data_IF_052055729478
#
_entry.id   IF_052055729478
#
_cell.length_a   1.000
_cell.length_b   1.000
_cell.length_c   1.000
_cell.angle_alpha   90.00
_cell.angle_beta   90.00
_cell.angle_gamma   90.00
#
_symmetry.space_group_name_H-M   'P 1'
#
loop_
_entity.id
_entity.type
_entity.pdbx_description
1 polymer ?
#
# COMPACT_ATOMS: atom_id res chain seq x y z
N UNK A 1 -1.99 -0.25 18.64
CA UNK A 1 -2.81 -0.91 17.02
C UNK A 1 -3.72 -1.93 17.55
N UNK A 2 -4.50 -1.53 16.81
CA UNK A 2 -5.68 -2.19 16.67
C UNK A 2 -5.50 -3.70 16.39
N UNK A 3 -5.40 -3.82 15.07
CA UNK A 3 -5.41 -5.09 14.55
C UNK A 3 -4.38 -6.23 14.91
N UNK A 4 -3.61 -5.70 16.12
CA UNK A 4 -2.78 -7.05 16.96
C UNK A 4 -3.51 -7.03 18.49
N UNK A 5 -4.93 -6.95 18.76
CA UNK A 5 -5.53 -7.21 19.42
C UNK A 5 -6.16 -8.61 19.55
N UNK A 6 -6.29 -9.48 20.35
CA UNK A 6 -6.59 -10.79 20.29
C UNK A 6 -7.84 -10.77 20.15
N UNK A 7 -9.23 -9.88 19.52
CA UNK A 7 -9.85 -9.85 19.40
C UNK A 7 -9.97 -9.72 17.38
N UNK A 8 -9.16 -9.33 17.01
CA UNK A 8 -8.71 -9.48 15.81
C UNK A 8 -7.90 -11.05 14.75
N UNK A 9 -7.88 -11.75 16.09
CA UNK A 9 -7.03 -13.20 15.53
C UNK A 9 -8.04 -13.75 14.71
N UNK A 10 -7.13 -14.72 13.54
CA UNK A 10 -7.79 -15.60 12.60
C UNK A 10 -8.51 -14.62 11.74
N UNK A 11 -8.54 -13.84 11.43
CA UNK A 11 -9.52 -12.41 11.11
C UNK A 11 -8.62 -11.55 9.83
N UNK A 12 -7.58 -11.69 10.25
CA UNK A 12 -6.72 -10.53 9.15
C UNK A 12 -6.14 -11.69 7.76
N UNK A 13 -6.05 -10.72 6.98
CA UNK A 13 -5.07 -10.96 5.71
C UNK A 13 -4.20 -9.77 5.37
N UNK A 14 -3.09 -9.86 4.97
CA UNK A 14 -2.38 -8.75 4.39
C UNK A 14 -1.56 -9.51 3.45
N UNK A 15 -1.21 -8.05 2.95
CA UNK A 15 -0.02 -8.63 1.38
C UNK A 15 1.28 -9.09 1.79
N UNK A 16 1.94 -9.73 1.09
CA UNK A 16 3.59 -10.13 1.56
C UNK A 16 4.25 -9.07 0.77
N UNK A 17 5.10 -8.44 1.78
CA UNK A 17 6.29 -7.15 1.32
C UNK A 17 7.33 -8.36 -0.10
N UNK A 18 7.04 -9.50 0.08
CA UNK A 18 8.03 -9.97 -0.92
C UNK A 18 7.54 -9.84 -2.29
N UNK A 19 6.32 -9.46 -2.33
CA UNK A 19 6.07 -9.30 -3.94
C UNK A 19 5.09 -7.97 -4.04
N UNK A 20 5.11 -6.92 -2.89
CA UNK A 20 4.05 -5.91 -3.11
C UNK A 20 5.10 -4.77 -2.43
N UNK A 21 5.34 -4.08 -3.56
CA UNK A 21 6.28 -2.90 -2.87
C UNK A 21 5.78 -2.00 -1.71
N UNK A 22 4.45 -1.44 -2.14
CA UNK A 22 3.65 -1.28 -1.08
C UNK A 22 3.50 -1.89 0.29
N UNK A 23 3.39 -3.19 0.06
CA UNK A 23 3.28 -3.79 1.75
C UNK A 23 4.97 -3.67 2.47
N UNK A 24 6.15 -3.60 1.21
CA UNK A 24 7.30 -4.08 1.72
C UNK A 24 7.87 -2.56 2.66
N UNK A 25 7.13 -1.19 1.40
CA UNK A 25 7.83 -0.18 2.15
C UNK A 25 6.56 0.18 3.58
N UNK A 26 5.37 -0.14 4.02
CA UNK A 26 4.79 -0.73 5.00
C UNK A 26 5.59 -1.31 5.83
N UNK A 27 5.87 -2.30 5.72
CA UNK A 27 6.98 -3.46 6.62
C UNK A 27 8.30 -1.96 7.29
N UNK A 28 9.20 -2.15 6.58
CA UNK A 28 10.16 -1.04 6.77
C UNK A 28 10.34 0.21 7.35
N UNK A 29 8.70 0.65 7.09
CA UNK A 29 8.75 2.05 7.89
C UNK A 29 7.86 1.97 9.09
N UNK A 30 6.97 0.66 8.72
CA UNK A 30 6.61 0.28 10.81
C UNK A 30 7.81 0.15 11.62
N UNK A 31 8.97 -0.83 11.01
CA UNK A 31 9.81 -1.74 11.75
C UNK A 31 11.30 -0.15 12.03
N UNK A 32 10.69 0.75 11.47
CA UNK A 32 11.78 1.89 11.63
C UNK A 32 10.94 2.56 12.65
N UNK A 33 10.18 2.94 12.56
CA UNK A 33 9.38 3.65 14.04
C UNK A 33 9.03 3.08 14.94
N UNK A 34 9.50 3.69 16.35
CA UNK A 34 9.94 3.23 17.09
C UNK A 34 8.78 2.50 18.58
N UNK A 35 7.23 3.41 18.21
CA UNK A 35 6.12 2.89 17.96
C UNK A 35 5.67 1.37 17.48
N UNK A 36 6.13 1.32 16.67
CA UNK A 36 5.64 -0.23 16.45
C UNK A 36 6.82 -1.37 15.73
N UNK A 37 7.55 -1.20 15.59
CA UNK A 37 8.73 -1.85 15.65
C UNK A 37 8.37 -3.60 14.63
N UNK A 38 9.33 -4.29 15.25
CA UNK A 38 8.95 -5.67 14.83
C UNK A 38 7.70 -6.00 15.56
N UNK A 39 8.01 -5.69 16.82
CA UNK A 39 6.47 -6.32 18.00
C UNK A 39 5.39 -6.29 17.27
N UNK A 40 4.84 -4.70 16.24
CA UNK A 40 3.65 -5.43 15.57
C UNK A 40 3.68 -6.51 14.65
N UNK A 41 4.32 -6.69 13.89
CA UNK A 41 4.58 -7.89 13.09
C UNK A 41 4.39 -9.51 13.92
N UNK A 42 5.19 -9.19 14.83
CA UNK A 42 5.40 -10.63 15.72
C UNK A 42 3.64 -10.52 16.48
N UNK A 43 3.21 -9.89 16.60
CA UNK A 43 1.84 -9.41 17.10
C UNK A 43 0.47 -9.87 16.11
N UNK A 44 0.74 -9.56 14.77
CA UNK A 44 -0.10 -9.99 13.63
C UNK A 44 0.15 -11.33 13.90
N UNK A 45 1.40 -12.22 13.75
CA UNK A 45 1.68 -13.08 13.64
C UNK A 45 0.95 -14.42 14.85
N UNK A 46 1.05 -14.02 15.68
CA UNK A 46 0.75 -14.35 17.24
C UNK A 46 -0.95 -14.35 16.94
N UNK A 47 -1.56 -13.85 16.23
CA UNK A 47 -2.77 -13.63 16.17
C UNK A 47 -3.42 -14.43 14.94
N UNK A 48 -2.54 -15.10 13.97
CA UNK A 48 -2.75 -16.11 12.79
C UNK A 48 -3.66 -15.19 12.10
N UNK A 49 -2.21 -13.75 11.42
CA UNK A 49 -2.51 -12.97 10.20
C UNK A 49 -2.03 -13.87 9.28
N UNK A 50 -2.91 -13.89 7.89
CA UNK A 50 -2.31 -14.60 7.28
C UNK A 50 -1.72 -13.50 6.07
N UNK A 51 -0.82 -14.04 5.52
CA UNK A 51 -0.01 -13.29 4.32
C UNK A 51 -0.10 -13.59 2.99
N UNK A 52 -0.73 -12.76 2.13
CA UNK A 52 -0.87 -13.44 1.01
C UNK A 52 -0.08 -12.74 -0.52
N UNK A 53 0.21 -13.26 -1.81
CA UNK A 53 1.01 -12.58 -2.67
C UNK A 53 0.50 -10.84 -2.93
N UNK A 54 -0.49 -10.21 -2.48
CA UNK A 54 -0.66 -9.01 -2.84
C UNK A 54 -2.07 -8.23 -2.91
N UNK A 55 -2.06 -7.08 -2.88
CA UNK A 55 -3.14 -6.48 -2.85
C UNK A 55 -4.76 -6.98 -3.23
N UNK A 56 -4.51 -7.23 -4.47
CA UNK A 56 -5.34 -7.70 -5.04
C UNK A 56 -5.90 -9.21 -4.18
N UNK A 57 -5.77 -10.19 -3.96
CA UNK A 57 -5.32 -11.36 -3.22
C UNK A 57 -6.76 -10.95 -1.47
N UNK A 58 -5.85 -9.75 -1.18
CA UNK A 58 -6.32 -9.60 0.04
C UNK A 58 -7.60 -8.99 -0.40
N UNK A 59 -7.93 -8.08 -1.24
CA UNK A 59 -9.43 -7.67 -1.75
C UNK A 59 -10.40 -8.55 -2.28
N UNK A 60 -9.53 -9.20 -2.85
CA UNK A 60 -10.58 -10.86 -2.93
C UNK A 60 -11.04 -11.57 -1.99
N UNK A 61 -10.02 -11.82 -0.74
CA UNK A 61 -10.47 -12.74 0.41
C UNK A 61 -11.45 -12.16 1.16
N UNK A 62 -11.32 -10.45 1.21
CA UNK A 62 -12.11 -9.89 2.57
C UNK A 62 -13.08 -9.41 1.63
N UNK A 63 -13.95 -9.57 -0.10
CA UNK A 63 -14.55 -9.07 -0.84
C UNK A 63 -15.77 -10.68 -0.38
N UNK A 64 -15.12 -11.49 -0.43
CA UNK A 64 -15.28 -12.85 -0.69
C UNK A 64 -16.47 -13.41 1.03
N UNK A 65 -15.34 -12.47 1.86
CA UNK A 65 -15.96 -12.89 3.13
C UNK A 65 -15.43 -14.22 4.10
N UNK A 66 -14.26 -14.32 3.08
CA UNK A 66 -13.04 -15.27 3.83
C UNK A 66 -12.50 -15.27 5.04
N UNK A 67 -12.21 -13.38 4.92
CA UNK A 67 -11.02 -13.18 6.00
C UNK A 67 -11.82 -11.50 6.31
N UNK A 68 -12.72 -11.19 7.14
CA UNK A 68 -13.14 -10.34 7.65
C UNK A 68 -12.34 -8.96 7.79
N UNK A 69 -11.15 -9.23 7.89
CA UNK A 69 -9.96 -7.58 7.81
C UNK A 69 -8.98 -7.72 7.13
N UNK A 70 -8.73 -6.70 6.10
CA UNK A 70 -7.57 -6.82 5.32
C UNK A 70 -6.99 -5.26 5.51
N UNK A 71 -5.39 -5.82 5.55
CA UNK A 71 -4.40 -4.42 4.78
C UNK A 71 -4.30 -4.62 3.52
N UNK A 72 -4.44 -3.21 2.88
CA UNK A 72 -4.56 -2.96 1.80
C UNK A 72 -4.32 -1.51 1.58
N UNK A 73 -3.60 -0.95 -0.20
CA UNK A 73 -3.80 0.11 -0.57
C UNK A 73 -5.46 0.55 -1.07
N UNK A 74 -5.76 1.70 -0.72
CA UNK A 74 -6.81 2.66 -0.71
C UNK A 74 -7.54 2.57 -1.96
N UNK A 75 -6.72 3.06 -2.95
CA UNK A 75 -7.65 3.02 -4.23
C UNK A 75 -8.17 1.53 -4.96
N UNK A 76 -7.65 0.19 -4.13
CA UNK A 76 -8.63 -0.50 -4.83
C UNK A 76 -9.33 -1.31 -3.97
N UNK A 77 -9.68 -0.87 -2.42
CA UNK A 77 -10.81 -0.83 -1.76
C UNK A 77 -12.20 0.42 -2.12
N UNK A 78 -11.62 1.37 -2.54
CA UNK A 78 -12.28 2.52 -2.59
C UNK A 78 -13.43 2.23 -3.67
N UNK A 79 -12.34 1.58 -5.13
CA UNK A 79 -12.81 1.39 -6.30
C UNK A 79 -13.63 0.16 -6.20
N UNK A 80 -13.19 -0.79 -5.56
CA UNK A 80 -14.22 -2.15 -5.15
C UNK A 80 -15.84 -1.59 -4.41
N UNK A 81 -15.42 -0.62 -3.26
CA UNK A 81 -16.73 -0.50 -2.76
C UNK A 81 -17.23 0.25 -3.86
N UNK A 82 -16.71 1.01 -4.93
CA UNK A 82 -17.94 1.69 -5.91
C UNK A 82 -18.73 1.08 -7.04
N UNK A 83 -17.89 -0.38 -6.88
CA UNK A 83 -18.41 -1.40 -8.19
C UNK A 83 -19.70 -2.01 -7.61
N UNK A 84 -19.75 -1.65 -6.11
CA UNK A 84 -20.83 -2.44 -5.21
C UNK A 84 -20.19 -3.70 -4.27
N UNK A 85 -18.94 -3.85 -4.46
CA UNK A 85 -18.69 -5.13 -3.84
C UNK A 85 -18.79 -4.74 -2.03
N UNK A 86 -19.28 -5.64 -1.02
CA UNK A 86 -19.77 -5.03 0.13
C UNK A 86 -18.31 -5.10 1.06
N UNK A 87 -17.26 -3.81 0.40
CA UNK A 87 -16.38 -3.68 1.75
C UNK A 87 -16.38 -2.02 2.44
N UNK A 88 -15.84 -2.16 3.21
CA UNK A 88 -15.65 -0.89 4.13
C UNK A 88 -13.75 -0.44 3.98
N UNK A 89 -13.90 0.58 3.91
CA UNK A 89 -12.43 1.31 3.89
C UNK A 89 -12.08 2.20 5.09
N UNK A 90 -11.10 1.89 6.42
CA UNK A 90 -11.08 3.02 7.05
C UNK A 90 -9.58 3.43 7.15
N UNK A 91 -9.43 4.17 7.11
CA UNK A 91 -7.86 5.17 7.07
C UNK A 91 -7.69 5.09 8.63
N UNK A 92 -6.66 4.47 9.25
CA UNK A 92 -6.01 4.73 10.71
C UNK A 92 -5.98 5.99 11.27
N UNK A 93 -6.07 6.13 12.52
CA UNK A 93 -6.17 7.51 13.19
C UNK A 93 -4.81 8.08 13.25
N UNK A 94 -3.97 7.09 13.76
CA UNK A 94 -2.54 7.19 14.00
C UNK A 94 -1.61 7.48 12.63
N UNK A 95 -2.24 7.31 11.40
CA UNK A 95 -2.01 7.84 10.54
C UNK A 95 -1.63 6.35 8.90
N UNK A 96 -0.63 6.98 7.88
CA UNK A 96 -0.60 5.99 6.94
C UNK A 96 0.21 6.49 6.16
N UNK A 97 1.31 5.39 5.70
CA UNK A 97 2.12 5.59 4.81
C UNK A 97 1.55 6.21 3.43
N UNK A 98 2.03 6.88 2.95
CA UNK A 98 2.70 7.68 1.34
C UNK A 98 3.01 6.85 0.37
N UNK A 99 2.69 5.80 0.02
CA UNK A 99 3.11 5.03 -1.29
C UNK A 99 3.36 5.94 -2.26
N UNK A 100 4.18 6.64 -3.25
CA UNK A 100 4.24 6.91 -4.53
C UNK A 100 4.81 6.17 -5.19
N UNK A 101 4.05 6.47 -6.59
CA UNK A 101 4.66 5.74 -8.07
C UNK A 101 5.73 5.97 -8.94
N UNK A 102 6.83 6.06 -8.50
CA UNK A 102 7.84 6.89 -9.41
C UNK A 102 8.15 6.45 -10.54
N UNK A 103 8.50 6.67 -11.76
CA UNK A 103 8.50 6.58 -13.18
C UNK A 103 10.34 6.55 -13.73
N UNK A 104 10.85 5.90 -14.18
CA UNK A 104 12.20 5.82 -14.27
C UNK A 104 12.54 5.03 -15.50
N UNK A 105 13.60 5.63 -16.07
CA UNK A 105 14.21 5.18 -17.00
C UNK A 105 15.68 4.48 -17.39
N UNK A 106 15.16 2.99 -17.36
CA UNK A 106 16.37 1.99 -17.03
C UNK A 106 17.91 2.77 -18.42
N UNK A 107 18.51 2.33 -17.08
CA UNK A 107 19.99 2.62 -17.85
C UNK A 107 20.53 1.62 -19.28
N UNK A 108 19.78 1.02 -19.60
CA UNK A 108 19.63 -0.05 -20.83
C UNK A 108 18.59 0.15 -21.17
N UNK A 109 18.27 1.21 -21.54
CA UNK A 109 16.82 1.21 -22.51
C UNK A 109 17.34 1.23 -23.64
N UNK A 110 16.73 -0.13 -25.05
CA UNK A 110 17.19 0.43 -25.60
C UNK A 110 16.79 1.26 -26.65
N UNK A 111 15.49 1.96 -26.55
CA UNK A 111 14.85 2.86 -27.24
C UNK A 111 14.70 4.17 -26.04
N UNK A 112 15.23 4.87 -25.74
CA UNK A 112 15.30 5.87 -24.70
C UNK A 112 14.65 6.96 -25.12
N UNK A 113 14.45 7.67 -26.89
CA UNK A 113 13.18 8.39 -26.94
C UNK A 113 12.09 8.39 -26.85
N UNK A 114 11.51 6.86 -26.89
CA UNK A 114 9.98 6.26 -26.57
C UNK A 114 10.27 6.34 -25.20
N UNK A 115 11.19 6.09 -24.51
CA UNK A 115 11.07 5.82 -22.86
C UNK A 115 10.97 7.19 -22.65
N UNK A 116 11.35 8.38 -22.89
CA UNK A 116 11.32 9.60 -22.45
C UNK A 116 10.08 10.17 -22.65
N UNK A 117 9.15 9.93 -23.72
CA UNK A 117 8.06 10.48 -24.55
C UNK A 117 7.09 9.66 -23.98
N UNK A 118 7.18 8.37 -23.12
CA UNK A 118 6.36 7.77 -22.02
C UNK A 118 6.35 8.52 -20.71
N UNK A 119 7.68 8.79 -20.20
CA UNK A 119 7.36 9.53 -18.74
C UNK A 119 6.67 10.72 -19.11
N UNK A 120 7.13 11.63 -20.56
CA UNK A 120 6.73 12.78 -20.55
C UNK A 120 4.90 13.32 -20.55
N UNK A 121 4.25 11.95 -20.78
CA UNK A 121 2.90 11.55 -21.00
C UNK A 121 2.15 11.24 -19.46
N UNK A 122 2.96 10.09 -18.72
CA UNK A 122 2.23 9.48 -17.38
C UNK A 122 2.73 10.77 -16.64
N UNK A 123 3.58 11.95 -16.67
CA UNK A 123 3.78 13.14 -16.03
C UNK A 123 2.82 14.36 -16.43
N UNK A 124 2.41 14.51 -17.63
CA UNK A 124 1.28 15.37 -18.68
C UNK A 124 0.15 15.17 -17.54
N UNK A 125 -0.71 16.40 -17.91
CA UNK A 125 -1.83 16.88 -17.31
C UNK A 125 -2.99 15.17 -18.05
N UNK A 126 -2.57 14.87 -19.56
CA UNK A 126 -3.92 13.57 -19.90
C UNK A 126 -3.73 12.55 -19.02
N UNK A 127 -2.27 12.18 -18.90
CA UNK A 127 -1.47 11.14 -18.10
C UNK A 127 -1.82 11.12 -16.89
N UNK A 128 -2.01 12.10 -16.06
CA UNK A 128 -2.50 12.37 -14.68
C UNK A 128 -3.84 12.61 -14.56
N UNK A 129 -4.52 12.73 -15.74
CA UNK A 129 -5.96 12.20 -15.90
C UNK A 129 -6.73 11.05 -16.03
N UNK A 130 -5.67 10.22 -16.81
CA UNK A 130 -5.74 8.54 -16.69
C UNK A 130 -5.50 8.26 -15.58
N UNK A 131 -4.62 8.72 -14.64
CA UNK A 131 -4.57 8.10 -13.19
C UNK A 131 -5.26 8.48 -12.48
N UNK A 132 -6.12 9.63 -12.35
CA UNK A 132 -7.11 10.31 -11.45
C UNK A 132 -8.58 9.24 -11.76
N UNK A 133 -8.48 8.66 -13.27
CA UNK A 133 -9.83 7.76 -13.49
C UNK A 133 -9.77 6.45 -13.17
N UNK A 134 -8.51 5.88 -12.88
CA UNK A 134 -8.29 4.78 -12.33
C UNK A 134 -7.98 4.93 -10.55
N UNK A 135 -9.02 6.08 -10.27
CA UNK A 135 -8.79 6.20 -8.76
C UNK A 135 -7.90 6.47 -7.65
N UNK A 136 -6.42 7.07 -8.60
CA UNK A 136 -5.21 7.00 -8.31
C UNK A 136 -5.05 8.67 -7.59
N UNK A 137 -4.78 9.06 -6.38
CA UNK A 137 -3.79 10.56 -5.97
C UNK A 137 -3.27 11.06 -7.10
N UNK A 138 -3.17 11.44 -8.12
CA UNK A 138 -2.56 12.60 -9.38
C UNK A 138 -1.21 13.55 -8.42
N UNK A 139 -0.01 12.67 -9.19
CA UNK A 139 0.88 13.96 -8.81
C UNK A 139 1.01 15.33 -8.89
N UNK A 140 0.07 16.06 -9.85
CA UNK A 140 -0.42 17.32 -10.24
C UNK A 140 -1.89 17.64 -9.89
N UNK A 141 -1.45 18.42 -8.77
CA UNK A 141 -2.73 19.16 -7.90
C UNK A 141 -3.95 19.63 -8.94
N UNK A 142 -3.13 20.37 -9.82
CA UNK A 142 -3.84 20.90 -11.25
C UNK A 142 -4.85 19.88 -11.88
N UNK A 143 -4.89 18.75 -11.63
CA UNK A 143 -5.61 17.69 -12.49
C UNK A 143 -7.08 17.14 -11.53
N UNK A 144 -6.72 16.98 -9.98
CA UNK A 144 -7.84 17.20 -9.11
C UNK A 144 -7.76 16.24 -8.37
N UNK A 145 -8.76 15.32 -7.53
CA UNK A 145 -8.37 14.35 -6.62
C UNK A 145 -8.97 13.11 -7.18
N UNK A 146 -9.19 11.96 -6.59
CA UNK A 146 -10.29 10.76 -6.54
C UNK A 146 -11.64 11.35 -5.36
N UNK A 147 -13.06 11.01 -6.27
CA UNK A 147 -13.71 11.07 -5.31
C UNK A 147 -13.95 10.49 -3.89
N UNK A 148 -13.24 9.51 -4.15
CA UNK A 148 -12.40 9.12 -2.65
C UNK A 148 -12.05 9.83 -1.19
N UNK A 149 -11.03 10.74 -2.23
CA UNK A 149 -10.47 11.52 -1.29
C UNK A 149 -10.59 13.34 -1.73
N UNK A 150 -11.70 13.72 -1.54
CA UNK A 150 -12.40 15.04 -1.97
C UNK A 150 -11.43 16.18 -1.30
N UNK A 151 -11.82 17.49 -1.82
CA UNK A 151 -10.88 18.49 -0.30
C UNK A 151 -11.37 19.09 0.10
N UNK A 152 -10.44 18.95 1.84
CA UNK A 152 -10.76 19.12 3.19
C UNK A 152 -10.70 17.51 4.11
N UNK A 153 -10.71 16.48 3.07
CA UNK A 153 -10.67 14.94 3.83
C UNK A 153 -9.11 14.82 4.00
N UNK A 154 -8.71 14.83 5.86
CA UNK A 154 -7.63 14.94 6.29
C UNK A 154 -7.06 13.58 6.31
N UNK A 155 -6.31 13.03 5.54
CA UNK A 155 -5.75 11.73 6.21
C UNK A 155 -4.18 11.83 6.61
N UNK A 156 -3.56 11.60 8.01
CA UNK A 156 -2.61 11.69 8.16
C UNK A 156 -1.31 11.03 7.59
N UNK A 157 -0.52 11.65 6.89
CA UNK A 157 0.84 10.87 6.73
C UNK A 157 1.78 10.48 7.64
N UNK A 158 2.11 9.21 7.81
CA UNK A 158 3.06 8.82 8.74
C UNK A 158 4.60 9.95 7.83
N UNK A 159 5.47 10.18 8.92
CA UNK A 159 6.56 11.08 8.24
C UNK A 159 7.96 10.09 8.36
N UNK A 160 7.96 8.83 7.11
CA UNK A 160 8.72 7.66 6.95
C UNK A 160 10.09 8.32 6.68
N UNK A 161 11.25 8.22 6.79
CA UNK A 161 12.27 8.53 5.85
C UNK A 161 12.08 7.09 4.70
N UNK A 162 12.23 7.89 3.52
CA UNK A 162 12.09 6.59 2.88
C UNK A 162 13.75 6.57 2.01
N UNK A 163 14.28 7.52 2.15
CA UNK A 163 15.81 6.84 1.95
C UNK A 163 16.31 5.82 3.23
N UNK A 164 15.97 5.66 4.78
CA UNK A 164 16.72 5.18 5.21
C UNK A 164 15.69 3.52 5.07
N UNK A 165 14.23 3.78 4.61
CA UNK A 165 13.60 2.82 4.24
C UNK A 165 14.11 1.47 3.38
N UNK A 166 14.81 2.26 2.15
CA UNK A 166 15.41 1.56 1.17
C UNK A 166 16.44 0.87 1.07
N UNK A 167 17.30 1.76 2.18
CA UNK A 167 18.25 1.02 2.93
C UNK A 167 18.41 -0.25 3.81
N UNK A 168 17.17 -0.87 3.97
CA UNK A 168 16.88 -1.71 5.07
C UNK A 168 15.35 -2.61 4.38
N UNK A 169 15.09 -2.65 3.24
CA UNK A 169 14.04 -3.31 2.97
C UNK A 169 14.61 -4.34 2.75
N UNK A 170 15.06 -4.84 1.90
CA UNK A 170 15.88 -6.14 2.07
C UNK A 170 16.03 -6.79 2.86
N UNK A 171 16.33 -6.61 4.15
CA UNK A 171 17.03 -7.02 5.08
C UNK A 171 15.67 -7.15 5.94
N UNK A 172 14.74 -6.20 5.93
CA UNK A 172 13.40 -6.71 6.76
C UNK A 172 12.87 -6.98 5.90
N UNK A 173 12.89 -7.34 4.74
CA UNK A 173 11.79 -8.78 3.63
C UNK A 173 12.39 -9.91 4.25
N UNK A 174 13.76 -10.28 4.27
CA UNK A 174 14.38 -11.48 4.77
C UNK A 174 13.73 -11.98 6.48
N UNK A 175 13.61 -10.83 7.24
CA UNK A 175 13.18 -11.47 8.41
C UNK A 175 11.70 -11.64 8.62
N UNK A 176 11.05 -10.68 7.41
CA UNK A 176 9.09 -11.06 7.50
C UNK A 176 9.71 -12.47 6.96
N UNK A 177 10.09 -12.96 6.06
CA UNK A 177 9.79 -14.28 5.49
C UNK A 177 10.10 -15.28 6.63
N UNK A 178 11.28 -15.41 7.54
CA UNK A 178 11.40 -15.71 8.56
C UNK A 178 10.19 -15.81 9.76
N UNK A 179 9.47 -15.04 10.03
CA UNK A 179 7.97 -14.89 10.63
C UNK A 179 7.24 -15.56 10.22
N UNK A 180 6.24 -14.79 9.21
CA UNK A 180 5.61 -15.58 8.24
C UNK A 180 5.38 -16.69 7.28
N UNK A 181 6.62 -17.24 7.04
CA UNK A 181 7.50 -18.36 5.94
C UNK A 181 7.24 -17.61 4.33
N UNK A 182 7.84 -17.80 4.01
CA UNK A 182 8.09 -17.63 2.51
C UNK A 182 6.63 -17.66 1.41
#
# INVERSE_FOLDING_TARGET
ADLAKPAYADGLVMPSPLYSGAAAYLLSGFVGDANYGWDFFQKLKTNNTVSVRGNGAVLKSVASGEKPYGILVDFMAMNAKKKGSPVEFVFPSEGVPAVTEPVAIMKTARNVDGAKKFVDFILSDDGQKLALSMGYLPARASVGRPEWLPEGVKVKVMPFDTKAIVAKTDADKAKFSELFGG
#
